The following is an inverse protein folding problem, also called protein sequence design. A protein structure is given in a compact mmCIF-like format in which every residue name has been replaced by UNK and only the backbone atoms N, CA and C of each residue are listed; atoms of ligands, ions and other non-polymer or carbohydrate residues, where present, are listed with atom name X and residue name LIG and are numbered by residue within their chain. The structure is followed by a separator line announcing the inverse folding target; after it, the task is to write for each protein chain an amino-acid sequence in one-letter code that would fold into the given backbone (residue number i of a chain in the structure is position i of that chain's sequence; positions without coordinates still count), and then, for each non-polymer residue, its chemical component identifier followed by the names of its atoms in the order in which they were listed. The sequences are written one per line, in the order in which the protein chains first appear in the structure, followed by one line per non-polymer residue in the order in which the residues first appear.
data_IF_476626400718
#
_entry.id   IF_476626400718
#
_cell.length_a   1.000
_cell.length_b   1.000
_cell.length_c   1.000
_cell.angle_alpha   90.00
_cell.angle_beta   90.00
_cell.angle_gamma   90.00
#
_symmetry.space_group_name_H-M   'P 1'
#
loop_
_entity.id
_entity.type
_entity.pdbx_description
1 polymer ?
#
# COMPACT_ATOMS: atom_id res chain seq x y z
N UNK A 1 -7.13 -42.62 51.08
CA UNK A 1 -5.55 -42.06 50.15
C UNK A 1 -5.49 -41.76 49.13
N UNK A 2 -5.60 -40.46 48.80
CA UNK A 2 -6.55 -40.02 47.26
C UNK A 2 -4.22 -39.48 47.18
N UNK A 3 -3.81 -39.82 45.96
CA UNK A 3 -2.39 -38.88 45.63
C UNK A 3 -3.07 -38.45 44.52
N UNK A 4 -3.15 -37.23 44.80
CA UNK A 4 -3.90 -35.91 43.67
C UNK A 4 -2.75 -35.38 42.64
N UNK A 5 -2.51 -35.93 41.95
CA UNK A 5 -1.85 -35.67 40.99
C UNK A 5 -1.65 -33.97 40.34
N UNK A 6 -1.23 -33.42 41.57
CA UNK A 6 -1.54 -31.56 41.40
C UNK A 6 -0.64 -31.55 40.32
N UNK A 7 -0.79 -31.40 38.52
CA UNK A 7 -0.50 -30.50 38.07
C UNK A 7 -0.87 -29.28 37.90
N UNK A 8 0.12 -28.81 38.12
CA UNK A 8 0.44 -27.35 38.41
C UNK A 8 1.33 -26.80 37.28
N UNK A 9 0.34 -26.20 36.13
CA UNK A 9 0.51 -25.93 34.80
C UNK A 9 0.98 -24.29 36.02
N UNK A 10 2.02 -23.82 35.06
CA UNK A 10 2.27 -22.02 35.57
C UNK A 10 0.41 -21.71 34.81
N UNK A 11 0.35 -20.64 35.40
CA UNK A 11 -1.29 -19.81 34.74
C UNK A 11 -0.50 -18.45 33.80
N UNK A 12 0.18 -19.25 32.66
CA UNK A 12 0.52 -18.36 31.66
C UNK A 12 -1.01 -18.14 31.23
N UNK A 13 -1.38 -16.51 30.80
CA UNK A 13 -2.54 -16.32 30.19
C UNK A 13 -2.17 -17.28 28.68
N UNK A 14 -3.58 -18.73 28.42
CA UNK A 14 -4.07 -18.91 27.42
C UNK A 14 -4.83 -18.10 26.83
N UNK A 15 -4.54 -17.16 26.12
CA UNK A 15 -5.00 -16.06 25.22
C UNK A 15 -5.55 -17.21 23.81
N UNK A 16 -7.12 -17.69 23.97
CA UNK A 16 -7.52 -17.98 23.45
C UNK A 16 -8.39 -17.49 22.32
N UNK A 17 -7.26 -17.43 21.39
CA UNK A 17 -7.97 -16.61 20.20
C UNK A 17 -9.01 -17.81 19.04
N UNK A 18 -9.88 -17.22 19.04
CA UNK A 18 -11.54 -17.69 18.43
C UNK A 18 -10.60 -18.42 17.21
N UNK A 19 -11.28 -19.60 16.99
CA UNK A 19 -10.53 -20.11 15.57
C UNK A 19 -10.79 -19.03 14.11
N UNK A 20 -11.84 -18.35 14.21
CA UNK A 20 -12.53 -17.54 12.88
C UNK A 20 -11.12 -16.84 12.78
N UNK A 21 -10.17 -16.38 13.73
CA UNK A 21 -9.09 -14.97 14.07
C UNK A 21 -7.95 -16.30 13.64
N UNK A 22 -7.72 -17.69 13.18
CA UNK A 22 -6.56 -18.56 12.88
C UNK A 22 -7.04 -18.86 11.78
N UNK A 23 -7.95 -18.06 10.63
CA UNK A 23 -7.73 -18.82 9.27
C UNK A 23 -7.33 -17.75 8.15
N UNK A 24 -7.05 -18.40 7.49
CA UNK A 24 -6.12 -17.63 6.05
C UNK A 24 -6.84 -16.81 5.72
N UNK A 25 -8.38 -16.55 5.67
CA UNK A 25 -9.34 -15.52 5.60
C UNK A 25 -9.63 -14.21 5.90
N UNK A 26 -8.63 -14.24 7.70
CA UNK A 26 -8.50 -13.11 8.41
C UNK A 26 -6.83 -12.32 8.15
N UNK A 27 -6.47 -13.06 7.31
CA UNK A 27 -4.83 -12.51 6.84
C UNK A 27 -5.17 -12.39 5.37
N UNK A 28 -6.14 -13.14 4.75
CA UNK A 28 -5.87 -11.85 3.27
C UNK A 28 -7.24 -10.68 3.54
N UNK A 29 -7.40 -10.93 4.48
CA UNK A 29 -8.99 -9.87 4.37
C UNK A 29 -7.65 -8.65 4.96
N UNK A 30 -6.78 -8.52 5.95
CA UNK A 30 -6.20 -7.60 6.05
C UNK A 30 -5.03 -7.41 4.82
N UNK A 31 -4.77 -7.93 4.48
CA UNK A 31 -3.73 -8.22 3.11
C UNK A 31 -4.34 -7.55 1.90
N UNK A 32 -5.64 -7.81 1.65
CA UNK A 32 -6.22 -7.02 0.43
C UNK A 32 -6.61 -5.29 1.01
N UNK A 33 -7.17 -5.40 2.51
CA UNK A 33 -7.35 -3.89 2.83
C UNK A 33 -6.13 -3.07 2.87
N UNK A 34 -5.29 -3.77 3.02
CA UNK A 34 -3.83 -3.11 2.95
C UNK A 34 -3.40 -2.47 1.77
N UNK A 35 -3.41 -3.78 1.16
CA UNK A 35 -2.95 -2.96 -0.48
C UNK A 35 -3.82 -2.47 -1.07
N UNK A 36 -5.40 -2.42 -0.98
CA UNK A 36 -6.26 -1.51 -1.66
C UNK A 36 -5.64 -0.11 -0.65
N UNK A 37 -5.97 0.21 0.78
CA UNK A 37 -5.13 1.52 1.14
C UNK A 37 -4.11 2.25 0.39
N UNK A 38 -2.81 1.16 0.57
CA UNK A 38 -1.13 1.36 -0.25
C UNK A 38 -1.43 1.90 -1.34
N UNK A 39 -2.39 1.28 -2.44
CA UNK A 39 -2.54 1.48 -3.60
C UNK A 39 -4.09 2.80 -3.63
N UNK A 40 -4.59 3.17 -2.93
CA UNK A 40 -5.15 4.59 -2.63
C UNK A 40 -3.95 5.70 -2.42
N UNK A 41 -3.65 5.47 -1.18
CA UNK A 41 -2.01 6.84 -1.16
C UNK A 41 -1.67 7.03 -1.99
N UNK A 42 -0.66 5.92 -2.99
CA UNK A 42 -0.48 6.20 -4.02
C UNK A 42 -0.84 7.03 -4.73
N UNK A 43 -2.12 6.41 -5.46
CA UNK A 43 -3.04 7.59 -6.76
C UNK A 43 -3.06 8.61 -5.98
N UNK A 44 -3.08 9.14 -4.55
CA UNK A 44 -3.30 10.62 -4.17
C UNK A 44 -2.15 11.08 -4.40
N UNK A 45 -0.93 10.74 -4.07
CA UNK A 45 0.82 11.32 -3.90
C UNK A 45 0.62 11.46 -5.08
N UNK A 46 0.40 10.65 -6.40
CA UNK A 46 0.58 10.61 -7.78
C UNK A 46 0.14 12.30 -8.43
N UNK A 47 -1.60 11.92 -8.11
CA UNK A 47 -2.04 12.77 -8.34
C UNK A 47 -2.00 14.19 -8.02
N UNK A 48 -1.19 14.36 -6.67
CA UNK A 48 -0.93 15.87 -6.04
C UNK A 48 0.51 16.36 -7.01
N UNK A 49 1.60 15.23 -7.34
CA UNK A 49 2.23 15.59 -7.68
C UNK A 49 2.20 15.87 -9.54
N UNK A 50 1.08 15.32 -10.25
CA UNK A 50 1.08 15.57 -11.33
C UNK A 50 0.18 17.43 -11.17
N UNK A 51 -0.47 17.84 -10.28
CA UNK A 51 -1.28 18.63 -9.89
C UNK A 51 0.03 20.25 -9.61
N UNK A 52 1.42 19.50 -9.70
CA UNK A 52 2.43 20.69 -8.74
C UNK A 52 2.88 21.30 -10.64
N UNK A 53 3.32 22.79 -10.49
CA UNK A 53 3.87 23.24 -11.66
C UNK A 53 5.18 22.36 -11.83
N UNK A 54 5.54 22.58 -12.87
CA UNK A 54 6.38 21.69 -13.23
C UNK A 54 8.11 22.85 -13.18
N UNK A 55 9.14 22.23 -12.43
CA UNK A 55 9.96 23.26 -12.57
C UNK A 55 10.34 24.07 -13.34
N UNK A 56 10.85 25.51 -13.55
CA UNK A 56 10.84 26.08 -14.60
C UNK A 56 11.94 26.21 -15.97
N UNK A 57 13.26 25.04 -15.48
CA UNK A 57 13.95 24.14 -16.24
C UNK A 57 13.36 23.26 -17.33
N UNK A 58 12.63 22.40 -16.61
CA UNK A 58 11.57 21.43 -17.07
C UNK A 58 10.19 22.38 -17.91
N UNK A 59 9.59 23.22 -17.25
CA UNK A 59 9.39 23.66 -18.46
C UNK A 59 9.67 24.33 -19.61
N UNK A 60 10.92 25.26 -19.32
CA UNK A 60 11.52 25.53 -20.67
C UNK A 60 11.98 24.18 -21.88
N UNK A 61 12.39 23.29 -21.14
CA UNK A 61 12.41 21.77 -21.92
C UNK A 61 11.17 21.56 -22.69
N UNK A 62 9.98 21.36 -22.21
CA UNK A 62 8.75 21.19 -22.44
C UNK A 62 7.98 22.03 -23.82
N UNK A 63 8.76 23.21 -23.92
CA UNK A 63 8.44 24.33 -24.83
C UNK A 63 9.08 24.25 -25.91
N UNK A 64 10.71 24.14 -25.27
CA UNK A 64 11.82 23.92 -26.93
C UNK A 64 11.24 22.25 -27.27
N UNK A 65 10.22 21.33 -26.82
CA UNK A 65 9.86 20.15 -27.38
C UNK A 65 9.09 20.62 -28.33
N UNK A 66 8.10 21.15 -27.78
CA UNK A 66 6.90 20.96 -28.19
C UNK A 66 7.17 22.44 -29.42
N UNK A 67 7.86 23.42 -29.48
CA UNK A 67 8.02 23.78 -30.65
C UNK A 67 8.71 23.16 -31.39
N UNK A 68 9.92 22.59 -31.67
CA UNK A 68 10.51 21.69 -32.27
C UNK A 68 9.16 20.77 -33.19
N UNK A 69 8.74 20.46 -32.09
CA UNK A 69 7.64 19.09 -33.00
C UNK A 69 6.26 20.16 -33.84
N UNK A 70 6.15 21.05 -33.58
CA UNK A 70 5.63 22.08 -34.40
C UNK A 70 5.89 22.47 -35.20
N UNK A 71 7.57 22.50 -35.58
CA UNK A 71 8.38 23.16 -36.36
C UNK A 71 8.81 21.99 -37.18
N UNK A 72 8.36 20.59 -37.41
CA UNK A 72 8.84 19.20 -38.01
C UNK A 72 8.12 19.35 -39.19
N UNK A 73 8.24 19.82 -40.45
CA UNK A 73 7.44 19.65 -41.30
C UNK A 73 6.13 18.38 -41.16
N UNK A 74 4.41 18.70 -41.52
CA UNK A 74 4.40 17.43 -41.62
C UNK A 74 4.52 16.59 -42.93
N UNK A 75 5.51 15.94 -43.06
CA UNK A 75 5.61 14.98 -44.20
C UNK A 75 4.55 14.04 -44.44
N UNK A 76 3.99 14.82 -45.27
CA UNK A 76 2.31 14.33 -45.80
C UNK A 76 3.32 13.28 -47.43
#
# INVERSE_FOLDING_TARGET
MADDVNEDWPIGLIVAVPRAWRGESLWDDIRVQTQDRIGADLRAMYADLLRQPLSPGLERLVHQIKTRLETLPHEC
#
